data_IF_498180068731
#
_entry.id   IF_498180068731
#
_cell.length_a   1.000
_cell.length_b   1.000
_cell.length_c   1.000
_cell.angle_alpha   90.00
_cell.angle_beta   90.00
_cell.angle_gamma   90.00
#
_symmetry.space_group_name_H-M   'P 1'
#
loop_
_entity.id
_entity.type
_entity.pdbx_description
1 polymer ?
#
# COMPACT_ATOMS: atom_id res chain seq x y z
N UNK A 1 -57.10 -27.56 -24.17
CA UNK A 1 -56.29 -28.38 -23.21
C UNK A 1 -55.31 -27.96 -23.07
N UNK A 2 -55.06 -28.34 -21.31
CA UNK A 2 -54.37 -27.26 -20.79
C UNK A 2 -52.70 -28.23 -20.60
N UNK A 3 -51.60 -27.71 -20.57
CA UNK A 3 -50.42 -28.23 -19.57
C UNK A 3 -49.19 -27.33 -19.22
N UNK A 4 -49.31 -26.42 -18.42
CA UNK A 4 -48.70 -26.00 -18.10
C UNK A 4 -47.34 -26.92 -17.13
N UNK A 5 -45.88 -26.78 -17.87
CA UNK A 5 -44.84 -27.30 -17.18
C UNK A 5 -44.06 -25.96 -16.52
N UNK A 6 -44.07 -25.61 -15.32
CA UNK A 6 -43.61 -24.70 -14.78
C UNK A 6 -41.79 -25.61 -14.28
N UNK A 7 -41.19 -24.95 -14.30
CA UNK A 7 -40.00 -25.56 -13.71
C UNK A 7 -39.30 -24.53 -12.90
N UNK A 8 -39.53 -24.44 -11.29
CA UNK A 8 -39.05 -23.30 -10.59
C UNK A 8 -37.92 -24.40 -9.70
N UNK A 9 -36.39 -24.08 -10.16
CA UNK A 9 -35.65 -25.03 -9.04
C UNK A 9 -34.96 -23.40 -8.86
N UNK A 10 -35.07 -23.29 -7.01
CA UNK A 10 -34.24 -21.84 -6.69
C UNK A 10 -33.01 -22.65 -6.40
N UNK A 11 -31.54 -22.04 -7.44
CA UNK A 11 -30.50 -22.68 -6.71
C UNK A 11 -29.81 -21.45 -5.72
N UNK A 12 -30.01 -21.69 -4.34
CA UNK A 12 -29.16 -21.47 -3.48
C UNK A 12 -28.03 -21.48 -3.34
N UNK A 13 -27.17 -20.93 -3.42
CA UNK A 13 -25.84 -20.73 -3.10
C UNK A 13 -24.87 -19.42 -2.45
N UNK A 14 -25.05 -20.24 -1.94
CA UNK A 14 -24.50 -19.85 -0.13
C UNK A 14 -22.90 -19.82 -0.73
N UNK A 15 -22.24 -18.73 -1.46
CA UNK A 15 -20.94 -18.53 -0.98
C UNK A 15 -20.16 -18.48 0.90
N UNK A 16 -19.95 -19.77 1.15
CA UNK A 16 -19.15 -19.65 2.69
C UNK A 16 -17.82 -18.97 2.11
N UNK A 17 -17.49 -17.38 2.70
CA UNK A 17 -16.35 -16.89 2.46
C UNK A 17 -15.77 -17.70 3.91
N UNK A 18 -14.37 -18.92 3.86
CA UNK A 18 -14.01 -19.45 4.40
C UNK A 18 -12.93 -18.15 5.09
N UNK A 19 -13.34 -17.23 5.87
CA UNK A 19 -11.76 -16.59 6.85
C UNK A 19 -11.02 -17.12 7.27
N UNK A 20 -10.52 -18.09 7.46
CA UNK A 20 -9.28 -18.26 8.23
C UNK A 20 -8.72 -17.41 9.21
N UNK A 21 -9.55 -16.65 10.02
CA UNK A 21 -9.24 -16.42 11.64
C UNK A 21 -8.92 -18.07 12.46
N UNK A 22 -7.25 -17.88 12.48
CA UNK A 22 -6.95 -18.57 13.24
C UNK A 22 -6.56 -17.91 15.27
N UNK A 23 -7.53 -17.49 16.08
CA UNK A 23 -7.16 -17.88 16.97
C UNK A 23 -6.54 -19.22 17.59
N UNK A 24 -5.08 -18.89 18.32
CA UNK A 24 -4.78 -19.72 19.43
C UNK A 24 -4.16 -19.16 20.50
N UNK A 25 -4.66 -18.85 21.32
CA UNK A 25 -3.90 -18.70 22.90
C UNK A 25 -3.70 -19.88 23.76
N UNK A 26 -2.91 -20.02 23.72
CA UNK A 26 -2.32 -21.12 24.89
C UNK A 26 -1.32 -20.14 26.43
N UNK A 27 -1.50 -20.18 27.24
CA UNK A 27 -1.08 -19.94 28.51
C UNK A 27 -0.86 -21.22 29.00
N UNK A 28 0.77 -20.97 29.30
CA UNK A 28 1.21 -21.73 30.26
C UNK A 28 2.27 -21.28 31.32
N UNK A 29 1.65 -21.38 32.46
CA UNK A 29 2.34 -21.38 33.67
C UNK A 29 3.48 -22.44 33.87
N UNK A 30 4.25 -22.06 34.39
CA UNK A 30 5.19 -23.13 35.41
C UNK A 30 6.49 -22.97 35.58
N UNK A 31 7.30 -21.80 36.23
CA UNK A 31 8.13 -22.17 37.09
C UNK A 31 9.63 -22.93 37.37
N UNK A 32 10.63 -22.79 37.97
CA UNK A 32 12.01 -22.11 37.56
C UNK A 32 13.51 -23.06 38.07
N UNK A 33 14.72 -22.98 37.32
CA UNK A 33 15.44 -23.12 38.08
C UNK A 33 16.79 -22.37 37.72
N UNK A 34 17.38 -22.06 38.68
CA UNK A 34 18.48 -21.13 39.11
C UNK A 34 20.43 -21.55 38.56
N UNK A 35 20.73 -20.48 39.13
CA UNK A 35 22.31 -20.61 39.51
C UNK A 35 23.25 -21.38 38.42
N UNK A 36 24.77 -20.61 38.22
CA UNK A 36 25.39 -19.27 38.77
C UNK A 36 26.80 -19.24 37.82
N UNK A 37 27.50 -18.45 37.64
CA UNK A 37 28.73 -17.49 38.09
C UNK A 37 28.69 -16.51 36.89
N UNK A 38 28.55 -15.22 37.65
CA UNK A 38 29.15 -14.07 37.18
C UNK A 38 30.91 -14.54 37.53
N UNK A 39 31.45 -13.62 36.11
CA UNK A 39 32.90 -13.43 36.55
C UNK A 39 33.10 -11.98 35.40
N UNK A 40 33.22 -10.81 36.31
CA UNK A 40 33.43 -9.37 35.50
C UNK A 40 35.36 -9.68 35.63
N UNK A 41 35.41 -9.48 33.88
CA UNK A 41 36.78 -8.82 33.94
C UNK A 41 36.84 -7.43 32.50
N UNK A 42 37.63 -6.49 33.08
CA UNK A 42 37.77 -5.19 32.43
C UNK A 42 38.00 -4.88 31.12
N UNK A 43 37.55 -3.86 30.73
CA UNK A 43 37.93 -3.00 29.18
C UNK A 43 39.17 -3.25 28.79
N UNK A 44 39.59 -3.37 27.73
CA UNK A 44 40.25 -2.78 27.05
C UNK A 44 39.42 -1.96 25.64
N UNK A 45 39.89 -0.30 25.90
CA UNK A 45 39.44 0.25 24.92
C UNK A 45 39.83 0.60 23.27
N UNK A 46 39.64 -0.28 22.35
CA UNK A 46 39.99 0.01 21.15
C UNK A 46 38.76 1.24 20.59
N UNK A 47 39.03 2.13 20.26
CA UNK A 47 38.07 3.17 19.08
C UNK A 47 38.14 2.66 18.00
N UNK A 48 37.06 1.85 17.56
CA UNK A 48 36.55 1.48 16.34
C UNK A 48 36.31 3.04 15.72
N UNK A 49 36.06 3.24 14.22
CA UNK A 49 35.24 4.22 13.46
C UNK A 49 34.06 3.48 13.34
N UNK A 50 33.16 3.58 13.52
CA UNK A 50 31.91 2.67 13.05
C UNK A 50 31.26 3.33 11.99
N UNK A 51 31.48 3.09 10.85
CA UNK A 51 31.05 3.63 9.80
C UNK A 51 28.91 2.73 10.12
N UNK A 52 28.08 4.36 9.61
CA UNK A 52 26.75 4.05 9.61
C UNK A 52 26.47 2.88 9.93
N UNK A 53 26.14 2.04 10.57
CA UNK A 53 25.47 0.85 10.69
C UNK A 53 23.89 1.15 9.97
N UNK A 54 23.69 0.98 8.90
CA UNK A 54 22.14 1.18 8.07
C UNK A 54 21.29 0.44 8.79
N UNK A 55 20.61 0.74 9.84
CA UNK A 55 19.87 -0.47 10.53
C UNK A 55 19.17 -1.36 9.58
N UNK A 56 18.90 -2.81 10.43
CA UNK A 56 18.70 -4.00 9.37
C UNK A 56 17.25 -4.02 8.86
N UNK A 57 16.14 -3.93 7.49
CA UNK A 57 15.59 -3.97 7.08
C UNK A 57 14.51 -5.04 8.07
N UNK A 58 13.32 -4.34 8.59
CA UNK A 58 12.77 -5.39 9.61
C UNK A 58 12.08 -6.34 8.82
N UNK A 59 11.68 -6.30 7.74
CA UNK A 59 11.11 -7.63 6.55
C UNK A 59 11.72 -7.23 5.10
N UNK A 60 12.47 -8.62 5.08
CA UNK A 60 13.15 -9.18 3.82
C UNK A 60 12.26 -10.12 3.32
N UNK A 61 12.52 -10.72 2.13
CA UNK A 61 11.94 -11.37 1.23
C UNK A 61 12.27 -12.55 1.05
N UNK A 62 11.50 -14.19 0.73
CA UNK A 62 11.65 -15.30 0.51
C UNK A 62 10.95 -15.70 -0.55
N UNK A 63 12.18 -16.08 -1.71
CA UNK A 63 10.94 -16.20 -2.79
C UNK A 63 11.11 -18.09 -2.88
N UNK A 64 9.65 -18.38 -3.14
CA UNK A 64 9.20 -19.73 -3.13
C UNK A 64 8.96 -20.16 -4.76
N UNK A 65 9.05 -21.41 -4.95
CA UNK A 65 8.80 -21.87 -6.46
C UNK A 65 8.19 -23.26 -6.27
N UNK A 66 7.21 -23.71 -7.35
CA UNK A 66 6.23 -24.78 -7.99
C UNK A 66 7.61 -25.92 -8.74
N UNK A 67 7.47 -27.35 -8.10
CA UNK A 67 8.17 -27.67 -9.27
C UNK A 67 7.33 -28.10 -10.62
N UNK A 68 5.94 -27.80 -10.26
CA UNK A 68 4.88 -28.61 -11.16
C UNK A 68 5.40 -27.81 -12.60
N UNK A 69 5.48 -28.76 -14.16
CA UNK A 69 6.04 -27.70 -15.28
C UNK A 69 4.39 -27.30 -15.71
N UNK A 70 3.19 -27.15 -15.46
CA UNK A 70 2.16 -26.62 -16.01
C UNK A 70 1.33 -25.89 -14.52
N UNK A 71 2.53 -25.51 -13.81
CA UNK A 71 2.24 -23.55 -13.17
C UNK A 71 3.64 -22.72 -12.94
N UNK A 72 3.33 -21.88 -13.62
CA UNK A 72 4.58 -20.70 -13.93
C UNK A 72 4.59 -19.75 -12.32
N UNK A 73 5.51 -19.71 -11.37
CA UNK A 73 5.53 -18.83 -10.38
C UNK A 73 5.94 -18.16 -10.16
N UNK A 74 5.67 -16.87 -9.90
CA UNK A 74 6.15 -15.32 -9.19
C UNK A 74 5.94 -15.16 -7.69
N UNK A 75 6.72 -16.29 -6.62
CA UNK A 75 6.27 -15.97 -5.40
C UNK A 75 7.36 -15.69 -4.24
N UNK A 76 7.04 -14.21 -3.85
CA UNK A 76 8.03 -13.23 -2.95
C UNK A 76 7.09 -13.14 -1.56
N UNK A 77 6.95 -13.63 -0.34
CA UNK A 77 6.51 -13.54 0.79
C UNK A 77 7.42 -13.10 1.93
N UNK A 78 6.56 -12.22 2.16
CA UNK A 78 7.37 -11.26 3.46
C UNK A 78 8.10 -12.31 4.61
N UNK A 79 9.03 -11.90 5.10
CA UNK A 79 9.72 -12.64 6.15
C UNK A 79 10.74 -11.42 7.00
N UNK A 80 9.52 -11.54 8.13
CA UNK A 80 10.00 -10.22 9.48
C UNK A 80 11.41 -10.76 10.52
N UNK A 81 12.26 -10.31 10.49
CA UNK A 81 13.34 -10.33 11.47
C UNK A 81 13.49 -9.02 12.29
N UNK A 82 14.71 -9.34 13.53
CA UNK A 82 14.72 -8.41 14.63
C UNK A 82 13.40 -7.98 15.33
N UNK A 83 11.85 -8.44 15.25
CA UNK A 83 11.16 -8.07 16.05
C UNK A 83 11.19 -8.32 17.60
N UNK A 84 10.87 -7.63 18.63
CA UNK A 84 10.87 -8.00 19.91
C UNK A 84 10.66 -9.15 20.85
N UNK A 85 8.91 -9.40 20.40
CA UNK A 85 8.61 -11.05 19.95
C UNK A 85 9.14 -11.83 19.23
N UNK A 86 10.30 -12.34 19.54
CA UNK A 86 11.03 -13.62 18.50
C UNK A 86 10.28 -14.81 18.53
N UNK A 87 9.39 -15.30 19.58
CA UNK A 87 8.44 -16.16 19.40
C UNK A 87 7.33 -15.45 18.23
N UNK A 88 6.92 -14.81 18.91
CA UNK A 88 5.58 -14.21 17.58
C UNK A 88 5.79 -13.74 16.29
N UNK A 89 7.30 -13.42 16.10
CA UNK A 89 8.23 -13.38 15.18
C UNK A 89 8.39 -14.69 13.81
N UNK A 90 8.58 -16.03 15.08
CA UNK A 90 8.78 -17.29 13.95
C UNK A 90 7.31 -17.61 13.41
N UNK A 91 6.26 -17.51 14.46
CA UNK A 91 4.97 -17.84 14.26
C UNK A 91 4.19 -16.93 13.45
N UNK A 92 4.60 -15.88 13.21
CA UNK A 92 3.68 -15.06 12.02
C UNK A 92 4.77 -15.39 10.41
N UNK A 93 6.20 -15.84 10.46
CA UNK A 93 6.95 -16.14 9.43
C UNK A 93 6.14 -17.38 8.89
N UNK A 94 6.12 -18.24 9.98
CA UNK A 94 5.41 -19.81 9.50
C UNK A 94 4.05 -19.58 9.20
N UNK A 95 3.35 -18.78 9.86
CA UNK A 95 1.68 -19.03 9.01
C UNK A 95 1.91 -18.32 7.35
N UNK A 96 2.79 -17.39 7.40
CA UNK A 96 2.84 -16.54 6.06
C UNK A 96 3.41 -17.99 5.14
N UNK A 97 4.34 -18.50 5.43
CA UNK A 97 5.04 -19.33 4.40
C UNK A 97 3.88 -20.41 4.59
N UNK A 98 3.25 -20.87 5.15
CA UNK A 98 2.33 -21.55 5.38
C UNK A 98 1.40 -21.69 4.44
N UNK A 99 0.93 -20.16 4.49
CA UNK A 99 -0.55 -20.00 3.54
C UNK A 99 0.14 -19.89 2.20
N UNK A 100 1.25 -19.23 2.00
CA UNK A 100 1.72 -19.47 0.35
C UNK A 100 2.44 -20.65 -0.26
N UNK A 101 2.59 -21.66 1.03
CA UNK A 101 2.79 -23.38 0.61
C UNK A 101 1.39 -24.43 0.39
N UNK A 102 0.22 -23.30 0.90
CA UNK A 102 -1.09 -23.98 0.53
C UNK A 102 -1.64 -23.20 -0.68
N UNK A 103 -1.48 -21.90 -1.25
CA UNK A 103 -1.93 -21.73 -2.42
C UNK A 103 -0.80 -22.27 -3.59
N UNK A 104 0.32 -22.79 -3.45
CA UNK A 104 1.13 -23.45 -4.35
C UNK A 104 0.83 -24.48 -4.08
N UNK A 105 0.17 -25.54 -3.61
CA UNK A 105 -0.30 -26.77 -3.75
C UNK A 105 -1.70 -26.95 -4.19
N UNK A 106 -2.10 -26.03 -3.95
CA UNK A 106 -3.72 -25.90 -5.11
C UNK A 106 -3.52 -25.91 -6.03
N UNK A 107 -2.48 -24.66 -6.78
CA UNK A 107 -2.63 -23.96 -8.56
C UNK A 107 -2.09 -25.09 -8.77
N UNK A 108 -0.49 -25.87 -7.97
CA UNK A 108 -0.12 -27.19 -8.72
C UNK A 108 -1.35 -28.23 -9.20
N UNK A 109 -2.43 -28.67 -7.86
CA UNK A 109 -3.41 -29.89 -8.20
C UNK A 109 -4.17 -29.17 -9.22
N UNK A 110 -4.84 -27.57 -9.61
CA UNK A 110 -5.44 -26.85 -10.52
C UNK A 110 -5.25 -27.30 -11.75
N UNK A 111 -3.57 -26.64 -11.85
CA UNK A 111 -2.87 -27.12 -12.86
C UNK A 111 -2.90 -28.21 -13.88
N UNK A 112 -2.33 -29.03 -12.79
CA UNK A 112 -2.36 -30.30 -13.64
C UNK A 112 -3.43 -30.89 -13.84
N UNK A 113 -4.68 -31.16 -13.45
CA UNK A 113 -5.96 -31.25 -13.50
C UNK A 113 -6.64 -30.70 -15.07
N UNK A 114 -5.96 -29.71 -14.78
CA UNK A 114 -6.80 -28.58 -15.95
C UNK A 114 -5.59 -29.28 -17.43
N UNK A 115 -4.37 -29.48 -17.08
CA UNK A 115 -3.86 -30.37 -18.06
C UNK A 115 -4.00 -31.38 -18.72
N UNK A 116 -4.26 -32.65 -17.60
CA UNK A 116 -5.09 -33.61 -18.18
C UNK A 116 -6.56 -33.70 -18.51
N UNK A 117 -7.16 -32.41 -18.38
CA UNK A 117 -8.43 -32.20 -18.94
C UNK A 117 -7.89 -31.89 -20.79
N UNK A 118 -7.45 -30.82 -20.67
CA UNK A 118 -6.27 -30.92 -22.19
C UNK A 118 -5.64 -31.60 -23.01
N UNK A 119 -5.52 -32.61 -22.56
CA UNK A 119 -4.72 -33.51 -23.49
C UNK A 119 -5.86 -34.75 -23.66
N UNK A 120 -7.24 -35.03 -22.97
CA UNK A 120 -8.23 -35.42 -22.88
C UNK A 120 -9.22 -35.39 -24.15
N UNK A 121 -9.07 -33.96 -24.30
CA UNK A 121 -10.54 -33.04 -24.99
C UNK A 121 -9.37 -32.62 -26.45
N UNK A 122 -8.46 -32.63 -26.58
CA UNK A 122 -7.34 -32.28 -27.58
C UNK A 122 -7.44 -31.42 -27.80
N UNK A 123 -7.12 -30.09 -26.95
CA UNK A 123 -6.85 -28.95 -26.96
C UNK A 123 -5.36 -28.18 -26.24
N UNK A 124 -4.64 -27.24 -26.61
CA UNK A 124 -3.67 -27.04 -26.54
C UNK A 124 -4.13 -25.78 -25.15
N UNK A 125 -2.69 -26.29 -23.82
CA UNK A 125 -3.12 -25.42 -22.40
C UNK A 125 -2.08 -24.59 -22.49
N UNK A 126 -1.76 -23.43 -21.88
CA UNK A 126 -0.49 -22.94 -21.38
C UNK A 126 -0.20 -23.16 -19.83
N UNK A 127 0.51 -23.14 -19.25
CA UNK A 127 0.88 -22.95 -17.84
C UNK A 127 -0.20 -22.12 -17.07
N UNK A 128 -0.30 -22.31 -16.48
CA UNK A 128 -1.24 -21.32 -15.09
C UNK A 128 0.28 -20.68 -14.68
N UNK A 129 -0.56 -19.39 -13.69
CA UNK A 129 0.64 -18.70 -13.10
C UNK A 129 -0.55 -18.47 -11.77
N UNK A 130 0.80 -18.38 -10.72
CA UNK A 130 1.00 -18.18 -9.60
C UNK A 130 1.93 -17.15 -9.25
N UNK A 131 1.35 -15.71 -9.04
CA UNK A 131 1.69 -14.69 -7.91
C UNK A 131 1.83 -14.34 -7.18
N UNK A 132 2.68 -14.55 -5.93
CA UNK A 132 2.16 -13.98 -4.62
C UNK A 132 3.33 -12.82 -4.09
N UNK A 133 3.03 -11.55 -4.17
CA UNK A 133 3.73 -10.64 -3.62
C UNK A 133 2.98 -9.73 -2.36
N UNK A 134 4.21 -8.80 -1.52
CA UNK A 134 3.54 -8.42 -0.60
C UNK A 134 3.97 -6.47 -0.62
N UNK A 135 3.61 -6.19 0.63
CA UNK A 135 3.65 -4.76 0.39
C UNK A 135 3.49 -3.90 2.46
N UNK A 136 4.79 -4.03 3.20
CA UNK A 136 5.10 -3.52 3.86
C UNK A 136 4.40 -2.27 4.06
N UNK A 137 3.16 -1.52 4.27
CA UNK A 137 2.04 -0.49 4.76
C UNK A 137 2.40 0.37 5.69
N UNK A 138 2.70 -0.10 7.13
CA UNK A 138 3.45 0.32 7.95
C UNK A 138 4.39 -0.36 8.55
N UNK A 139 5.48 0.55 9.21
CA UNK A 139 6.79 0.19 9.46
C UNK A 139 6.77 0.11 11.29
N UNK A 140 6.15 0.70 11.78
CA UNK A 140 5.66 0.91 13.32
C UNK A 140 6.93 1.99 13.70
N UNK A 141 7.47 2.45 12.96
CA UNK A 141 8.24 3.88 13.25
C UNK A 141 8.09 4.77 14.37
N UNK A 142 6.11 5.22 13.89
CA UNK A 142 5.18 6.29 14.65
C UNK A 142 4.63 6.08 15.39
N UNK A 143 4.05 4.70 15.80
CA UNK A 143 3.31 4.33 17.09
C UNK A 143 3.03 3.04 17.36
N UNK A 144 4.40 2.24 16.61
CA UNK A 144 4.38 0.69 16.76
C UNK A 144 3.75 -0.27 16.00
N UNK A 145 3.14 0.23 15.46
CA UNK A 145 2.01 -0.58 14.38
C UNK A 145 2.59 -0.56 13.06
N UNK A 146 3.02 -2.27 12.84
CA UNK A 146 3.32 -2.97 11.78
C UNK A 146 1.91 -3.31 10.81
N UNK A 147 2.05 -2.75 9.52
CA UNK A 147 1.23 -3.68 8.69
C UNK A 147 1.56 -3.67 7.29
N UNK A 148 0.87 -4.63 7.00
CA UNK A 148 1.70 -5.49 5.76
C UNK A 148 -0.14 -6.31 5.26
N UNK A 149 0.27 -5.74 3.99
CA UNK A 149 -0.32 -7.07 2.66
C UNK A 149 0.35 -8.00 1.89
N UNK A 150 -0.35 -9.02 2.17
CA UNK A 150 0.25 -10.50 0.58
C UNK A 150 -0.86 -10.18 -0.12
N UNK A 151 -0.76 -10.43 -1.56
CA UNK A 151 -1.55 -10.20 -2.50
C UNK A 151 -1.01 -11.85 -3.25
N UNK A 152 -1.93 -12.80 -3.06
CA UNK A 152 -2.08 -13.65 -4.18
C UNK A 152 -2.93 -13.68 -5.33
N UNK A 153 -2.70 -13.79 -6.25
CA UNK A 153 -3.36 -13.84 -7.67
C UNK A 153 -2.72 -14.66 -8.26
N UNK A 154 -3.96 -16.01 -8.71
CA UNK A 154 -3.54 -16.90 -9.82
C UNK A 154 -4.24 -16.64 -11.02
N UNK A 155 -3.89 -16.90 -12.10
CA UNK A 155 -3.93 -17.11 -13.33
C UNK A 155 -4.25 -18.03 -14.07
N UNK A 156 -5.50 -18.97 -14.26
CA UNK A 156 -5.79 -20.21 -14.75
C UNK A 156 -6.46 -20.10 -16.43
N UNK A 157 -7.26 -20.76 -17.08
CA UNK A 157 -8.28 -20.19 -17.76
C UNK A 157 -9.00 -19.10 -18.21
N UNK A 158 -9.66 -18.54 -16.93
CA UNK A 158 -9.77 -17.48 -16.56
C UNK A 158 -9.19 -16.56 -16.38
N UNK A 159 -10.32 -14.85 -15.94
CA UNK A 159 -9.32 -13.84 -15.25
C UNK A 159 -8.67 -14.18 -14.29
N UNK A 160 -7.49 -13.77 -14.20
CA UNK A 160 -6.94 -13.74 -12.56
C UNK A 160 -7.77 -13.54 -11.40
N UNK A 161 -7.71 -14.17 -10.15
CA UNK A 161 -8.16 -14.19 -8.97
C UNK A 161 -7.20 -13.47 -7.76
N UNK A 162 -7.77 -12.48 -7.76
CA UNK A 162 -6.06 -12.09 -6.22
C UNK A 162 -7.52 -11.99 -5.25
N UNK A 163 -6.62 -12.17 -4.42
CA UNK A 163 -6.54 -12.54 -2.70
C UNK A 163 -5.63 -11.63 -2.08
N UNK A 164 -6.03 -10.49 -1.08
CA UNK A 164 -5.44 -9.79 -0.17
C UNK A 164 -5.49 -10.55 1.07
N UNK A 165 -4.52 -10.82 1.99
CA UNK A 165 -4.14 -11.46 3.04
C UNK A 165 -3.73 -10.01 3.86
N UNK A 166 -4.59 -9.95 5.18
CA UNK A 166 -4.09 -8.39 5.68
C UNK A 166 -3.02 -8.71 7.18
N UNK A 167 -2.09 -8.36 7.84
CA UNK A 167 -1.89 -8.85 8.92
C UNK A 167 -0.96 -7.61 9.19
N UNK A 168 -1.32 -7.20 10.72
CA UNK A 168 -1.57 -6.20 11.63
C UNK A 168 -1.61 -5.98 12.70
N UNK A 169 -0.28 -6.00 13.22
CA UNK A 169 0.41 -6.05 14.72
C UNK A 169 1.21 -5.06 15.86
N UNK A 170 1.46 -4.86 16.71
CA UNK A 170 2.27 -4.04 17.37
C UNK A 170 3.76 -4.60 17.49
N UNK A 171 4.47 -3.94 17.28
CA UNK A 171 5.96 -4.57 17.76
C UNK A 171 6.32 -4.29 19.10
N UNK A 172 5.75 -4.94 20.21
CA UNK A 172 5.92 -4.80 21.93
C UNK A 172 6.66 -5.77 22.37
N UNK A 173 6.84 -5.74 23.82
CA UNK A 173 7.65 -7.10 24.64
C UNK A 173 7.06 -8.05 23.92
N UNK A 174 5.46 -8.13 23.92
CA UNK A 174 4.44 -9.14 23.93
C UNK A 174 3.47 -8.01 22.58
N UNK A 175 3.90 -9.09 21.34
CA UNK A 175 2.88 -8.83 20.17
C UNK A 175 1.89 -9.13 20.12
N UNK A 176 0.86 -7.84 20.01
CA UNK A 176 -0.48 -7.55 19.80
C UNK A 176 -1.05 -7.65 18.51
N UNK A 177 -1.88 -8.33 18.06
CA UNK A 177 -2.90 -8.07 16.83
C UNK A 177 -3.82 -7.28 17.03
N UNK A 178 -3.63 -6.65 16.14
CA UNK A 178 -4.38 -5.07 16.12
C UNK A 178 -5.49 -5.13 15.20
N UNK A 179 -6.46 -4.90 15.70
CA UNK A 179 -8.21 -5.24 15.07
C UNK A 179 -8.63 -3.33 14.95
N UNK A 180 -10.06 -3.51 14.05
CA UNK A 180 -10.50 -2.20 14.10
C UNK A 180 -10.97 -1.30 15.05
N UNK A 181 -11.34 -1.93 16.39
CA UNK A 181 -11.99 -1.28 17.45
C UNK A 181 -10.93 -1.00 18.16
N UNK A 182 -9.39 -1.50 18.13
CA UNK A 182 -8.82 -0.82 18.67
C UNK A 182 -7.91 0.44 17.96
N UNK A 183 -8.32 0.41 16.77
CA UNK A 183 -7.94 1.67 15.99
C UNK A 183 -9.10 3.19 15.90
N UNK A 184 -10.57 2.32 16.61
CA UNK A 184 -11.47 3.10 15.93
C UNK A 184 -12.36 3.05 17.39
N UNK A 185 -11.96 2.37 18.49
CA UNK A 185 -12.58 2.08 19.75
C UNK A 185 -13.91 1.38 19.44
N UNK A 186 -15.20 1.13 20.88
CA UNK A 186 -16.17 0.53 20.37
C UNK A 186 -17.06 0.66 19.16
N UNK A 187 -17.12 1.74 18.86
CA UNK A 187 -18.01 2.49 17.91
C UNK A 187 -17.35 2.12 16.50
N UNK A 188 -16.35 0.90 16.18
CA UNK A 188 -15.36 1.00 14.93
C UNK A 188 -16.37 0.81 13.54
N UNK A 189 -17.26 -0.32 13.96
CA UNK A 189 -18.00 -0.93 12.92
C UNK A 189 -19.23 0.42 12.10
N UNK A 190 -19.90 0.96 12.94
CA UNK A 190 -20.71 2.32 12.78
C UNK A 190 -19.47 3.36 12.26
N UNK A 191 -18.15 3.68 12.52
CA UNK A 191 -17.69 4.59 11.54
C UNK A 191 -17.05 4.11 10.23
N UNK A 192 -16.41 2.94 10.24
CA UNK A 192 -15.97 2.04 8.54
C UNK A 192 -17.45 2.20 7.76
N UNK A 193 -18.84 1.32 8.90
CA UNK A 193 -19.65 1.18 7.92
C UNK A 193 -20.39 2.24 7.12
N UNK A 194 -20.59 3.84 7.89
CA UNK A 194 -20.63 4.92 7.67
C UNK A 194 -19.44 5.68 6.23
N UNK A 195 -17.96 5.06 6.67
CA UNK A 195 -17.11 5.97 5.37
C UNK A 195 -17.33 5.33 4.69
N UNK A 196 -17.66 3.65 4.53
CA UNK A 196 -17.75 2.69 2.97
C UNK A 196 -18.80 3.33 2.41
N UNK A 197 -20.35 3.56 2.68
CA UNK A 197 -21.50 3.56 2.72
C UNK A 197 -21.47 5.09 2.00
N UNK A 198 -20.45 6.18 2.35
CA UNK A 198 -20.76 7.73 1.92
C UNK A 198 -19.56 7.58 0.59
N UNK A 199 -18.41 6.44 0.65
CA UNK A 199 -17.65 6.23 -0.96
C UNK A 199 -18.17 5.92 -1.90
N UNK A 200 -19.21 4.31 -1.44
CA UNK A 200 -19.69 3.51 -2.04
C UNK A 200 -20.94 5.00 -3.10
N UNK A 201 -21.56 5.42 -2.21
CA UNK A 201 -22.48 6.54 -2.86
C UNK A 201 -21.67 7.88 -3.74
N UNK A 202 -20.72 7.71 -4.19
CA UNK A 202 -20.21 8.64 -4.61
C UNK A 202 -19.79 8.24 -5.75
N UNK A 203 -19.67 7.21 -5.95
CA UNK A 203 -19.43 6.22 -6.98
C UNK A 203 -20.29 4.69 -7.14
N UNK A 204 -21.89 4.74 -7.29
CA UNK A 204 -22.41 3.76 -7.17
C UNK A 204 -22.50 3.11 -8.59
N UNK A 205 -21.89 3.13 -9.27
CA UNK A 205 -21.94 2.59 -10.80
C UNK A 205 -21.09 1.60 -10.65
N UNK A 206 -20.21 1.55 -10.04
CA UNK A 206 -19.04 0.63 -9.89
C UNK A 206 -19.38 -0.78 -8.58
N UNK A 207 -20.47 -0.50 -8.10
CA UNK A 207 -21.02 -1.71 -6.95
C UNK A 207 -22.30 -1.80 -6.98
N UNK A 208 -22.43 -3.03 -6.36
CA UNK A 208 -23.39 -3.93 -6.01
C UNK A 208 -24.60 -2.85 -5.56
N UNK A 209 -25.89 -3.13 -5.43
CA UNK A 209 -26.81 -2.41 -5.23
C UNK A 209 -27.93 -3.62 -4.38
N UNK A 210 -28.77 -2.86 -3.11
CA UNK A 210 -29.27 -3.81 -2.67
C UNK A 210 -28.92 -4.76 -1.70
N UNK A 211 -29.81 -6.32 -1.35
CA UNK A 211 -29.16 -6.86 -0.88
C UNK A 211 -27.76 -7.72 -1.45
N UNK A 212 -27.59 -7.30 -2.25
CA UNK A 212 -25.94 -7.77 -3.09
C UNK A 212 -25.30 -6.64 -2.61
N UNK A 213 -25.35 -5.48 -2.25
CA UNK A 213 -24.56 -4.89 -1.93
C UNK A 213 -23.66 -4.57 -0.63
N UNK A 214 -22.81 -3.39 -0.36
CA UNK A 214 -22.59 -3.66 1.40
C UNK A 214 -23.33 -3.57 2.23
N UNK A 215 -23.56 -4.33 3.12
CA UNK A 215 -24.21 -4.79 4.21
C UNK A 215 -24.20 -3.78 5.73
N UNK A 216 -22.60 -3.79 5.46
CA UNK A 216 -21.94 -3.32 7.06
C UNK A 216 -20.37 -4.50 6.71
N UNK A 217 -19.45 -3.57 7.84
CA UNK A 217 -18.09 -4.74 7.79
C UNK A 217 -18.70 -6.10 8.57
N UNK A 218 -17.43 -6.81 8.64
CA UNK A 218 -17.32 -8.11 9.31
C UNK A 218 -17.07 -7.47 10.45
N UNK A 219 -16.64 -8.27 12.02
CA UNK A 219 -15.59 -8.79 13.02
C UNK A 219 -14.85 -8.38 12.95
N UNK A 220 -13.86 -9.44 11.51
CA UNK A 220 -12.59 -9.32 11.10
C UNK A 220 -12.27 -8.82 9.80
N UNK A 221 -13.15 -7.80 9.75
CA UNK A 221 -13.02 -7.52 8.37
C UNK A 221 -11.54 -7.10 7.88
N UNK A 222 -10.95 -7.53 6.82
CA UNK A 222 -9.35 -7.22 6.65
C UNK A 222 -9.01 -5.76 6.07
N UNK A 223 -8.10 -5.38 6.54
CA UNK A 223 -7.89 -3.86 6.64
C UNK A 223 -6.25 -3.59 6.74
N UNK A 224 -5.63 -3.15 5.96
CA UNK A 224 -3.83 -2.49 6.25
C UNK A 224 -3.87 -0.61 6.71
N UNK A 225 -3.50 -0.10 7.75
CA UNK A 225 -3.02 0.45 7.74
C UNK A 225 -1.72 1.07 6.57
N UNK A 226 -1.90 2.67 6.24
CA UNK A 226 -0.66 3.76 5.77
C UNK A 226 -1.14 5.22 5.81
N UNK A 227 -0.16 5.75 5.86
CA UNK A 227 -0.79 7.48 5.70
C UNK A 227 -1.35 8.16 7.05
N UNK A 228 -1.70 7.17 8.29
CA UNK A 228 -2.42 7.83 8.93
C UNK A 228 -3.79 7.44 9.04
N UNK A 229 -4.44 6.67 7.67
CA UNK A 229 -5.38 5.98 7.68
C UNK A 229 -5.51 4.70 7.50
N UNK A 230 -6.49 3.81 8.11
CA UNK A 230 -6.88 2.47 7.75
C UNK A 230 -7.86 2.03 6.58
N UNK A 231 -7.15 0.77 5.68
CA UNK A 231 -7.67 1.02 3.91
C UNK A 231 -8.28 -0.97 4.58
N UNK A 232 -9.92 -0.44 4.83
CA UNK A 232 -10.50 -1.71 4.78
C UNK A 232 -10.53 -2.44 3.31
N UNK A 233 -10.41 -3.45 3.49
CA UNK A 233 -10.11 -4.85 2.04
C UNK A 233 -11.28 -5.26 1.89
N UNK A 234 -11.62 -5.44 0.80
CA UNK A 234 -13.24 -6.12 0.56
C UNK A 234 -12.26 -6.95 -0.70
N UNK A 235 -12.66 -8.27 -0.69
CA UNK A 235 -11.94 -9.20 -1.37
C UNK A 235 -13.30 -8.80 -2.89
N UNK A 236 -12.69 -9.70 -4.12
CA UNK A 236 -13.07 -9.68 -5.34
C UNK A 236 -14.61 -10.04 -5.20
N UNK A 237 -15.61 -9.66 -5.74
CA UNK A 237 -16.96 -10.44 -5.91
C UNK A 237 -17.88 -9.91 -4.63
N UNK A 238 -16.91 -9.39 -3.16
CA UNK A 238 -17.73 -9.26 -2.33
C UNK A 238 -18.81 -8.20 -2.03
N UNK A 239 -18.62 -6.84 -2.73
CA UNK A 239 -19.88 -5.92 -2.71
C UNK A 239 -20.16 -5.15 -4.44
N UNK A 240 -18.70 -5.72 -5.34
CA UNK A 240 -18.88 -5.15 -6.33
C UNK A 240 -18.47 -6.33 -7.63
N UNK A 241 -18.71 -6.34 -9.28
CA UNK A 241 -17.95 -6.74 -9.94
C UNK A 241 -16.79 -6.98 -10.16
N UNK A 242 -16.61 -8.42 -10.62
CA UNK A 242 -15.18 -8.39 -10.96
C UNK A 242 -14.29 -7.35 -11.61
N UNK A 243 -15.04 -6.77 -12.35
CA UNK A 243 -14.16 -5.22 -13.04
C UNK A 243 -13.75 -4.40 -11.85
N UNK A 244 -14.37 -4.09 -10.66
CA UNK A 244 -13.65 -3.15 -9.90
C UNK A 244 -12.54 -3.82 -9.07
N UNK A 245 -12.54 -4.91 -9.59
CA UNK A 245 -11.09 -5.75 -8.66
C UNK A 245 -11.54 -5.89 -6.90
N UNK A 246 -10.25 -5.38 -6.14
CA UNK A 246 -10.70 -5.62 -5.01
C UNK A 246 -10.67 -4.34 -4.39
N UNK A 247 -11.96 -3.63 -3.58
CA UNK A 247 -12.20 -2.58 -3.50
C UNK A 247 -11.42 -2.18 -1.97
N UNK A 248 -10.78 -0.95 -1.48
CA UNK A 248 -10.21 -0.69 -0.71
C UNK A 248 -10.57 0.57 -0.35
N UNK A 249 -10.98 0.72 1.16
CA UNK A 249 -11.69 2.33 1.34
C UNK A 249 -10.95 2.74 2.66
N UNK A 250 -10.54 4.36 2.13
CA UNK A 250 -9.49 4.57 2.98
C UNK A 250 -10.63 5.32 4.30
N UNK A 251 -10.32 4.82 5.71
CA UNK A 251 -10.88 5.66 6.77
C UNK A 251 -9.56 6.19 7.96
N UNK A 252 -9.57 7.63 8.02
CA UNK A 252 -8.76 8.20 8.77
C UNK A 252 -8.99 7.85 10.34
N UNK A 253 -7.62 7.74 10.62
CA UNK A 253 -7.47 7.07 12.57
C UNK A 253 -7.91 8.31 13.34
N UNK A 254 -8.35 8.05 14.22
CA UNK A 254 -8.54 8.70 15.46
C UNK A 254 -7.50 9.18 16.32
N UNK A 255 -7.51 10.37 16.46
CA UNK A 255 -5.90 10.76 17.28
C UNK A 255 -4.33 10.37 16.38
N UNK A 256 -4.01 10.13 15.15
CA UNK A 256 -3.77 10.30 14.31
C UNK A 256 -4.22 12.05 14.05
N UNK A 257 -3.08 12.88 14.02
CA UNK A 257 -3.39 13.79 13.14
C UNK A 257 -3.80 13.48 11.63
N UNK A 258 -4.17 13.70 10.93
CA UNK A 258 -3.97 14.14 9.44
C UNK A 258 -3.66 15.64 9.30
N UNK A 259 -3.23 16.17 10.14
CA UNK A 259 -2.71 17.75 10.51
C UNK A 259 -1.45 17.88 10.51
N UNK A 260 -0.54 16.43 9.96
CA UNK A 260 0.84 17.11 9.32
C UNK A 260 0.10 17.35 8.06
N UNK A 261 -0.52 18.60 7.83
CA UNK A 261 0.14 19.38 6.39
C UNK A 261 1.38 19.19 6.11
N UNK A 262 2.13 19.00 5.29
CA UNK A 262 3.06 19.02 4.82
C UNK A 262 3.66 20.09 5.31
N UNK A 263 4.16 20.70 6.14
CA UNK A 263 4.35 21.79 6.39
C UNK A 263 5.44 22.54 5.72
N UNK A 264 6.41 21.50 5.02
CA UNK A 264 7.37 22.40 4.21
C UNK A 264 7.97 20.80 3.50
N UNK A 265 8.00 21.63 2.33
CA UNK A 265 9.13 20.64 0.99
C UNK A 265 10.62 21.42 1.13
N UNK A 266 11.33 20.29 1.31
CA UNK A 266 12.60 20.97 1.48
C UNK A 266 13.60 20.50 -0.01
N UNK A 267 14.05 21.35 -0.41
CA UNK A 267 14.83 21.17 -1.59
C UNK A 267 16.74 21.52 -0.86
N UNK A 268 17.16 20.23 -1.14
CA UNK A 268 18.48 20.11 -0.74
C UNK A 268 19.55 20.65 -1.79
N UNK A 269 20.57 21.00 -1.52
CA UNK A 269 21.87 21.98 -2.86
C UNK A 269 21.86 20.68 -3.71
N UNK A 270 22.14 20.73 -5.32
CA UNK A 270 21.78 20.05 -5.93
C UNK A 270 20.37 19.63 -6.70
N UNK A 271 19.42 19.91 -6.35
CA UNK A 271 17.77 20.03 -6.63
C UNK A 271 17.22 21.17 -7.29
N UNK A 272 18.31 22.44 -7.44
CA UNK A 272 18.04 23.72 -8.00
C UNK A 272 19.62 24.16 -8.48
N UNK A 273 19.53 24.99 -9.03
CA UNK A 273 20.38 25.78 -9.60
C UNK A 273 19.88 27.01 -10.54
N UNK A 274 20.78 28.82 -10.47
CA UNK A 274 20.30 29.54 -11.23
C UNK A 274 20.96 29.57 -12.93
N UNK A 275 20.16 29.42 -13.75
CA UNK A 275 19.81 29.82 -15.21
C UNK A 275 20.76 30.78 -15.28
N UNK A 276 21.36 31.09 -16.83
CA UNK A 276 21.87 32.27 -17.83
C UNK A 276 21.70 33.47 -17.33
N UNK A 277 20.19 33.89 -16.96
CA UNK A 277 19.54 34.96 -16.43
C UNK A 277 19.49 35.44 -15.01
N UNK A 278 20.19 34.43 -14.06
CA UNK A 278 20.75 34.34 -12.75
C UNK A 278 19.35 33.81 -11.78
N UNK A 279 18.38 33.20 -12.89
CA UNK A 279 16.82 33.18 -12.14
C UNK A 279 17.02 31.73 -11.17
N UNK A 280 16.41 31.51 -10.15
CA UNK A 280 16.24 30.24 -9.79
C UNK A 280 15.33 29.07 -10.25
N UNK A 281 15.98 28.02 -11.02
CA UNK A 281 15.02 26.71 -11.22
C UNK A 281 15.64 25.53 -10.14
N UNK A 282 14.22 25.20 -9.73
CA UNK A 282 13.73 24.08 -8.82
C UNK A 282 13.13 23.11 -9.71
N UNK A 283 13.48 21.65 -9.39
CA UNK A 283 12.68 20.75 -9.40
C UNK A 283 11.69 20.38 -8.68
N UNK A 284 10.61 20.33 -10.09
CA UNK A 284 9.29 20.55 -9.66
C UNK A 284 8.25 19.22 -8.81
N UNK A 285 9.51 18.24 -9.02
CA UNK A 285 9.14 16.76 -8.35
C UNK A 285 8.70 17.08 -6.45
N UNK A 286 9.49 18.35 -6.04
CA UNK A 286 9.84 18.45 -4.81
C UNK A 286 8.18 18.67 -4.59
N UNK A 287 6.84 19.24 -5.14
CA UNK A 287 5.44 19.50 -5.06
C UNK A 287 5.12 17.94 -4.42
N UNK A 288 5.50 16.93 -4.63
CA UNK A 288 5.16 15.79 -4.17
C UNK A 288 5.38 15.77 -2.55
N UNK A 289 6.52 16.15 -1.87
CA UNK A 289 6.63 16.15 -0.70
C UNK A 289 5.83 17.07 0.19
N UNK A 290 5.27 17.84 -0.61
CA UNK A 290 4.00 18.75 -0.01
C UNK A 290 2.49 18.20 -0.95
N UNK A 291 2.14 16.77 -1.05
CA UNK A 291 1.14 16.01 -1.91
C UNK A 291 0.47 16.64 -2.54
N UNK A 292 1.16 17.44 -3.86
CA UNK A 292 0.71 17.56 -4.77
C UNK A 292 0.89 16.02 -5.79
N UNK A 293 0.10 15.97 -6.72
CA UNK A 293 0.24 14.94 -7.79
C UNK A 293 0.95 15.68 -8.95
N UNK A 294 1.63 15.28 -9.37
CA UNK A 294 3.17 15.78 -10.46
C UNK A 294 3.06 14.33 -11.44
N UNK A 295 2.34 14.71 -12.44
CA UNK A 295 2.67 13.32 -13.86
C UNK A 295 2.70 14.59 -15.12
N UNK A 296 4.30 14.23 -15.28
CA UNK A 296 4.82 13.95 -16.88
C UNK A 296 3.95 13.59 -18.09
N UNK A 297 3.82 14.18 -19.20
CA UNK A 297 3.12 13.70 -20.32
C UNK A 297 4.80 14.00 -21.40
N UNK A 298 5.44 12.72 -21.72
CA UNK A 298 6.34 12.71 -23.04
C UNK A 298 5.73 13.06 -24.33
N UNK A 299 4.58 12.97 -24.38
CA UNK A 299 3.59 13.16 -25.81
C UNK A 299 3.36 14.79 -26.04
N UNK A 300 3.05 15.48 -24.82
CA UNK A 300 2.78 16.98 -24.54
C UNK A 300 3.77 17.58 -24.22
N UNK A 301 4.97 17.26 -23.54
CA UNK A 301 6.15 17.76 -23.23
C UNK A 301 5.50 18.72 -21.91
N UNK A 302 4.80 17.94 -21.05
CA UNK A 302 3.87 19.08 -20.12
C UNK A 302 4.23 17.71 -18.67
N UNK A 303 4.13 19.05 -17.53
CA UNK A 303 4.02 18.84 -16.47
C UNK A 303 2.84 19.03 -15.86
N UNK A 304 2.01 18.13 -15.36
CA UNK A 304 0.39 18.13 -14.75
C UNK A 304 0.89 18.20 -13.25
N UNK A 305 -0.10 19.15 -12.81
CA UNK A 305 0.50 19.47 -11.33
C UNK A 305 -0.96 20.04 -11.00
N UNK A 306 -1.49 18.86 -9.60
CA UNK A 306 -2.54 18.91 -8.74
C UNK A 306 -2.84 18.68 -7.50
N UNK A 307 -3.22 18.88 -6.70
CA UNK A 307 -4.34 18.91 -5.40
C UNK A 307 -5.11 19.54 -4.72
N UNK A 308 -6.27 18.53 -4.47
CA UNK A 308 -7.63 19.36 -4.31
C UNK A 308 -8.31 20.04 -5.49
N UNK A 309 -8.53 21.35 -5.09
CA UNK A 309 -8.83 21.82 -6.54
C UNK A 309 -7.98 23.25 -6.94
N UNK A 310 -6.32 22.72 -6.85
CA UNK A 310 -5.32 22.88 -7.20
C UNK A 310 -5.06 22.54 -8.81
N UNK A 311 -4.86 23.08 -9.85
CA UNK A 311 -4.21 22.30 -11.10
C UNK A 311 -3.53 23.39 -11.89
N UNK A 312 -2.28 22.35 -12.38
CA UNK A 312 -1.65 23.56 -12.90
C UNK A 312 -1.12 22.79 -13.93
N UNK A 313 -0.30 23.20 -15.75
CA UNK A 313 0.05 22.35 -16.55
C UNK A 313 1.44 23.54 -16.51
N UNK A 314 2.49 22.71 -16.86
CA UNK A 314 3.93 22.91 -17.10
C UNK A 314 4.43 22.70 -18.52
N UNK A 315 4.21 23.00 -19.60
CA UNK A 315 5.11 22.78 -20.75
C UNK A 315 6.56 23.38 -20.89
N UNK A 316 7.24 22.11 -21.58
CA UNK A 316 8.72 22.61 -21.72
C UNK A 316 8.94 24.13 -22.73
N UNK A 317 9.51 24.23 -22.47
CA UNK A 317 10.11 25.47 -23.66
C UNK A 317 9.10 26.61 -23.82
N UNK A 318 8.08 26.67 -22.78
CA UNK A 318 7.20 27.40 -23.04
C UNK A 318 6.83 28.35 -21.44
N UNK A 319 7.29 29.87 -21.91
CA UNK A 319 7.19 30.70 -20.64
C UNK A 319 6.01 30.92 -20.38
N UNK A 320 4.81 30.36 -20.14
CA UNK A 320 3.32 30.30 -19.84
C UNK A 320 2.62 29.45 -18.69
N UNK A 321 2.23 30.16 -17.45
CA UNK A 321 2.33 29.04 -16.06
C UNK A 321 1.11 29.29 -15.85
N UNK A 322 -0.02 28.47 -15.17
CA UNK A 322 -1.70 29.21 -15.27
C UNK A 322 -1.86 28.26 -13.59
N UNK A 323 -3.01 28.96 -13.77
CA UNK A 323 -3.55 28.16 -12.47
C UNK A 323 -4.90 28.42 -12.48
N UNK A 324 -5.46 27.18 -12.56
CA UNK A 324 -7.20 26.01 -12.89
C UNK A 324 -7.35 27.10 -14.38
N UNK A 325 -8.29 27.82 -14.42
CA UNK A 325 -8.96 28.27 -15.44
C UNK A 325 -8.65 30.02 -16.13
N UNK A 326 -7.31 30.39 -15.15
CA UNK A 326 -6.38 31.86 -15.28
C UNK A 326 -6.08 31.75 -16.51
N UNK A 327 -5.31 33.04 -17.06
CA UNK A 327 -4.57 33.14 -17.80
C UNK A 327 -3.09 32.71 -18.12
N UNK A 328 -2.32 32.24 -18.66
CA UNK A 328 -1.37 32.16 -18.29
C UNK A 328 -0.56 33.58 -17.85
N UNK A 329 0.28 33.14 -16.90
CA UNK A 329 1.35 34.25 -16.72
C UNK A 329 2.48 33.85 -17.28
N UNK A 330 4.09 34.84 -17.76
CA UNK A 330 5.01 34.68 -17.93
C UNK A 330 5.70 35.10 -16.17
N UNK A 331 6.97 34.23 -16.39
CA UNK A 331 7.99 34.06 -15.16
C UNK A 331 9.29 34.48 -15.85
N UNK A 332 9.05 34.68 -17.35
CA UNK A 332 10.94 35.05 -17.74
C UNK A 332 11.55 34.22 -18.19
N UNK A 333 11.18 32.79 -17.51
CA UNK A 333 12.29 31.62 -17.45
C UNK A 333 11.16 30.30 -17.68
N UNK A 334 11.72 29.75 -19.49
CA UNK A 334 10.80 28.56 -19.35
C UNK A 334 11.36 27.20 -18.56
N UNK A 335 10.38 26.15 -18.42
CA UNK A 335 10.33 24.80 -17.71
C UNK A 335 11.12 24.07 -18.62
N UNK A 336 12.44 23.56 -17.88
CA UNK A 336 13.81 22.66 -18.85
C UNK A 336 13.59 21.84 -18.23
N UNK A 337 14.01 20.53 -18.80
CA UNK A 337 14.34 19.26 -18.79
C UNK A 337 16.15 19.43 -18.04
N UNK A 338 16.31 18.39 -17.70
CA UNK A 338 17.65 18.26 -17.06
C UNK A 338 18.04 16.81 -16.15
N UNK A 339 18.94 16.09 -16.37
CA UNK A 339 19.29 14.34 -15.68
C UNK A 339 17.92 14.56 -15.84
N UNK A 340 16.94 14.22 -16.62
CA UNK A 340 15.55 13.64 -16.08
C UNK A 340 14.41 14.21 -15.52
N UNK A 341 15.06 15.10 -15.21
CA UNK A 341 14.06 16.09 -14.10
C UNK A 341 13.89 17.39 -14.97
N UNK A 342 12.46 17.63 -14.46
CA UNK A 342 11.75 18.85 -14.71
C UNK A 342 11.49 20.07 -14.21
N UNK A 343 12.51 21.04 -14.40
CA UNK A 343 12.95 22.41 -13.74
C UNK A 343 12.13 23.50 -14.24
N UNK A 344 11.39 23.94 -13.14
CA UNK A 344 11.11 25.18 -13.16
C UNK A 344 11.14 26.43 -12.38
N UNK A 345 11.18 28.16 -12.71
CA UNK A 345 11.91 29.11 -12.03
C UNK A 345 10.68 28.95 -10.39
N UNK A 346 11.66 29.04 -9.28
CA UNK A 346 10.70 29.19 -8.14
C UNK A 346 9.60 30.31 -7.95
N UNK A 347 10.02 31.38 -9.14
CA UNK A 347 8.97 31.76 -9.03
C UNK A 347 7.05 31.49 -9.22
N UNK A 348 7.27 30.32 -9.98
CA UNK A 348 6.18 29.16 -10.60
C UNK A 348 5.17 28.77 -9.07
N UNK A 349 6.57 28.23 -8.33
CA UNK A 349 5.60 27.42 -6.72
C UNK A 349 5.15 28.97 -5.76
N UNK A 350 6.08 30.08 -5.84
CA UNK A 350 5.53 31.18 -5.29
C UNK A 350 4.72 32.00 -5.59
N UNK A 351 4.64 32.41 -7.01
CA UNK A 351 3.45 33.37 -7.66
C UNK A 351 2.25 32.71 -7.88
N UNK A 352 2.40 31.82 -8.92
CA UNK A 352 1.19 30.43 -9.47
C UNK A 352 0.77 29.58 -8.42
N UNK A 353 1.56 28.50 -7.53
CA UNK A 353 0.93 28.19 -6.72
C UNK A 353 0.73 28.37 -5.17
N UNK A 354 1.11 29.63 -5.09
CA UNK A 354 0.97 30.61 -3.99
C UNK A 354 1.76 29.40 -2.62
N UNK A 355 3.05 29.26 -2.68
CA UNK A 355 3.45 28.63 -1.83
C UNK A 355 4.61 29.85 -1.40
N UNK A 356 5.37 29.23 0.14
CA UNK A 356 6.28 30.41 0.82
C UNK A 356 7.71 29.88 0.29
N UNK A 357 8.67 30.25 -0.04
CA UNK A 357 10.07 29.49 0.29
C UNK A 357 11.01 30.29 0.79
N UNK A 358 11.61 29.74 1.90
CA UNK A 358 12.33 29.95 2.98
C UNK A 358 13.84 29.95 2.55
N UNK A 359 15.10 30.53 2.30
CA UNK A 359 16.07 29.97 2.38
C UNK A 359 17.20 29.56 3.73
N UNK A 360 17.85 28.71 4.09
CA UNK A 360 18.27 27.80 5.32
C UNK A 360 20.03 28.70 4.84
N UNK A 361 20.75 28.39 6.16
CA UNK A 361 21.67 28.89 6.25
C UNK A 361 22.64 27.87 5.57
N UNK A 362 22.51 26.89 5.01
CA UNK A 362 23.14 25.96 4.96
C UNK A 362 22.95 25.56 3.17
N UNK A 363 22.00 26.85 2.30
CA UNK A 363 21.46 26.56 1.14
C UNK A 363 20.64 25.45 0.72
N UNK A 364 19.80 25.27 1.97
CA UNK A 364 18.69 24.39 1.41
C UNK A 364 17.15 25.49 1.35
N UNK A 365 16.22 25.13 0.26
CA UNK A 365 15.48 25.80 -0.29
C UNK A 365 13.66 25.09 0.87
N UNK A 366 13.28 25.62 1.64
CA UNK A 366 11.99 25.37 2.58
C UNK A 366 10.91 25.93 1.83
N UNK A 367 9.67 25.30 1.43
CA UNK A 367 8.87 25.33 0.37
C UNK A 367 7.70 25.27 1.46
N UNK A 368 7.16 25.99 2.00
CA UNK A 368 5.47 26.14 2.99
C UNK A 368 4.23 26.31 1.81
N UNK A 369 3.24 25.86 2.50
CA UNK A 369 2.09 26.58 1.96
C UNK A 369 2.19 27.61 2.40
N UNK A 370 1.38 28.89 1.20
CA UNK A 370 0.96 30.22 1.47
C UNK A 370 -0.10 30.53 2.29
N UNK A 371 -0.32 31.78 2.93
CA UNK A 371 -1.24 32.03 3.81
C UNK A 371 -2.68 31.56 2.88
#
# INVERSE_FOLDING_TARGET
MKKTMKHTTPITKTLAAAGLAGILMISASGLPSAHVHAETKAAASTSQVTAPTVAPQRVTSKTLQSKEKWLETNIKIPVFQGLTDTKYQDQLNDIIESHASKDIAKWEQEATEAAANAQKNGYTMRPYQLTITYELTSDGKDDSLISLKVITEGIGMNNGDPRVDTYNFTNEAEAQRVTLEDLFGKDYKSIVDKAVKTAIAADQDHYFANEDGFQGIDAEQSFYVADGKAYIVFQKYSIAPGSTGIPEFAVKLPGKASDKKPAAAVLKPGAYYKDNNGKLMVQVSVLRQLQFNVKWSGKSKTTEISKGAVWSAVTLNKDAYTLGKMAPRSLGSAPVMKKGHVYVPLAFLTDVLNLKADQGKHGEITLTAGK
#
